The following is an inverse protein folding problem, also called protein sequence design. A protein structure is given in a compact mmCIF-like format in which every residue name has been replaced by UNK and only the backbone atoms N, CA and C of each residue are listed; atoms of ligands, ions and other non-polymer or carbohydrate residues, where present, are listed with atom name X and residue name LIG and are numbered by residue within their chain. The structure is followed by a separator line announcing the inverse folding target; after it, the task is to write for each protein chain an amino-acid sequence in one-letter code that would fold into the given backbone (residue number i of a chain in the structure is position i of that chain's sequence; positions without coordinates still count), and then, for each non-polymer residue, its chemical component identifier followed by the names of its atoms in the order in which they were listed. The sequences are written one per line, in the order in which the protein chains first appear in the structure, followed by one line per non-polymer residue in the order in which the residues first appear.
data_IF_267286229285
#
_entry.id   IF_267286229285
#
_cell.length_a   1.000
_cell.length_b   1.000
_cell.length_c   1.000
_cell.angle_alpha   90.00
_cell.angle_beta   90.00
_cell.angle_gamma   90.00
#
_symmetry.space_group_name_H-M   'P 1'
#
loop_
_entity.id
_entity.type
_entity.pdbx_description
1 polymer ?
#
# COMPACT_ATOMS: atom_id res chain seq x y z
N UNK A 1 22.20 -41.88 42.17
CA UNK A 1 22.27 -41.68 43.42
C UNK A 1 20.74 -40.41 43.00
N UNK A 2 19.65 -40.88 43.60
CA UNK A 2 18.26 -39.91 43.57
C UNK A 2 18.13 -38.76 44.31
N UNK A 3 17.24 -37.71 43.48
CA UNK A 3 16.27 -36.88 44.39
C UNK A 3 14.94 -36.73 44.04
N UNK A 4 14.08 -36.80 44.15
CA UNK A 4 12.61 -36.35 43.68
C UNK A 4 12.12 -35.21 44.63
N UNK A 5 11.66 -34.46 43.85
CA UNK A 5 10.06 -33.78 44.40
C UNK A 5 9.45 -33.27 43.42
N UNK A 6 7.75 -33.97 43.07
CA UNK A 6 6.69 -33.85 43.53
C UNK A 6 6.38 -32.09 44.30
N UNK A 7 5.33 -32.06 43.47
CA UNK A 7 4.19 -32.51 43.83
C UNK A 7 2.74 -32.01 42.30
N UNK A 8 2.12 -32.80 41.30
CA UNK A 8 0.46 -32.83 41.66
C UNK A 8 -0.12 -32.11 41.25
N UNK A 9 -0.95 -32.42 40.29
CA UNK A 9 -1.97 -32.48 39.55
C UNK A 9 -2.87 -31.25 39.62
N UNK A 10 -4.10 -30.65 38.94
CA UNK A 10 -5.18 -30.89 38.84
C UNK A 10 -5.28 -30.99 36.77
N UNK A 11 -6.67 -31.41 37.05
CA UNK A 11 -7.28 -31.75 35.75
C UNK A 11 -8.29 -31.12 35.61
N UNK A 12 -9.02 -30.81 34.50
CA UNK A 12 -10.11 -30.75 33.36
C UNK A 12 -10.76 -29.27 33.88
N UNK A 13 -11.32 -28.68 33.12
CA UNK A 13 -12.21 -29.34 31.69
C UNK A 13 -11.65 -28.94 30.36
N UNK A 14 -12.43 -29.78 29.79
CA UNK A 14 -12.64 -29.52 27.96
C UNK A 14 -13.65 -28.62 27.88
N UNK A 15 -13.18 -27.68 27.32
CA UNK A 15 -13.74 -26.45 26.67
C UNK A 15 -13.71 -26.68 25.30
N UNK A 16 -15.21 -27.03 24.62
CA UNK A 16 -15.14 -26.63 23.09
C UNK A 16 -15.00 -24.86 23.17
N UNK A 17 -13.69 -24.97 22.66
CA UNK A 17 -13.80 -23.61 21.56
C UNK A 17 -13.27 -23.59 20.17
N UNK A 18 -13.78 -23.32 19.45
CA UNK A 18 -13.68 -23.55 18.13
C UNK A 18 -12.85 -22.25 18.16
N UNK A 19 -10.95 -22.44 18.22
CA UNK A 19 -10.03 -21.49 17.66
C UNK A 19 -10.17 -21.22 16.08
N UNK A 20 -11.15 -20.52 15.78
CA UNK A 20 -10.80 -19.25 14.54
C UNK A 20 -9.35 -19.65 14.12
N UNK A 21 -9.23 -20.21 13.12
CA UNK A 21 -7.46 -20.13 12.82
C UNK A 21 -7.18 -18.62 12.86
N UNK A 22 -6.40 -18.11 13.78
CA UNK A 22 -5.74 -16.98 13.77
C UNK A 22 -4.65 -17.32 12.23
N UNK A 23 -5.06 -16.45 11.48
CA UNK A 23 -4.14 -16.87 10.43
C UNK A 23 -2.90 -16.70 10.25
N UNK A 24 -1.91 -17.67 10.58
CA UNK A 24 -0.27 -17.72 11.46
C UNK A 24 0.13 -16.84 10.23
N UNK A 25 0.57 -15.82 10.58
CA UNK A 25 2.32 -15.49 10.41
C UNK A 25 2.78 -14.76 8.84
N UNK A 26 2.21 -13.84 8.77
CA UNK A 26 3.21 -12.82 7.76
C UNK A 26 3.56 -11.58 8.96
N UNK A 27 4.85 -11.55 9.29
CA UNK A 27 5.63 -10.47 10.04
C UNK A 27 5.10 -8.99 9.55
N UNK A 28 4.59 -7.69 9.94
CA UNK A 28 4.20 -6.96 9.34
C UNK A 28 5.08 -6.34 8.66
N UNK A 29 5.17 -6.12 7.19
CA UNK A 29 6.05 -5.60 6.05
C UNK A 29 6.36 -3.91 6.88
N UNK A 30 7.73 -3.88 6.98
CA UNK A 30 8.47 -2.29 7.32
C UNK A 30 7.86 -1.28 6.40
N UNK A 31 7.64 -0.25 7.00
CA UNK A 31 6.67 0.87 6.86
C UNK A 31 7.54 1.33 5.42
N UNK A 32 6.62 2.08 4.40
CA UNK A 32 7.88 2.41 3.32
C UNK A 32 7.20 4.05 3.64
N UNK A 33 8.78 4.65 3.23
CA UNK A 33 8.56 6.48 3.27
C UNK A 33 8.49 6.47 1.90
N UNK A 34 7.84 7.81 1.82
CA UNK A 34 7.64 7.82 0.04
C UNK A 34 7.78 9.55 0.70
N UNK A 35 9.00 10.25 -0.21
CA UNK A 35 8.63 11.50 0.20
C UNK A 35 7.46 12.18 -1.21
N UNK A 36 6.63 13.36 -1.30
CA UNK A 36 6.15 13.56 -2.27
C UNK A 36 5.92 15.08 -1.57
N UNK A 37 6.79 15.48 -2.45
CA UNK A 37 7.55 16.84 -2.53
C UNK A 37 6.78 17.64 -3.02
N UNK A 38 5.34 17.58 -4.36
CA UNK A 38 5.27 18.32 -5.21
C UNK A 38 3.35 18.28 -4.84
N UNK A 39 2.61 18.96 -4.73
CA UNK A 39 1.51 18.93 -5.19
C UNK A 39 0.55 19.86 -7.07
N UNK A 40 0.22 18.92 -7.61
CA UNK A 40 0.63 19.82 -9.25
C UNK A 40 -0.61 19.53 -9.42
N UNK A 41 -1.91 20.89 -10.21
CA UNK A 41 -2.68 20.65 -11.19
C UNK A 41 -2.75 19.35 -12.23
N UNK A 42 -4.00 18.87 -12.86
CA UNK A 42 -4.14 18.14 -13.41
C UNK A 42 -3.09 18.43 -14.84
N UNK A 43 -3.15 19.86 -15.46
CA UNK A 43 -2.40 20.19 -16.35
C UNK A 43 -0.94 20.38 -16.02
N UNK A 44 -0.54 20.62 -15.06
CA UNK A 44 0.89 20.88 -14.72
C UNK A 44 1.49 19.31 -13.83
N UNK A 45 0.79 18.31 -14.24
CA UNK A 45 1.17 16.86 -13.57
C UNK A 45 2.22 16.12 -14.58
N UNK A 46 2.15 16.12 -15.96
CA UNK A 46 2.64 15.89 -16.61
C UNK A 46 4.54 16.30 -16.88
N UNK A 47 4.27 17.73 -16.56
CA UNK A 47 5.76 18.81 -16.96
C UNK A 47 6.30 18.42 -15.57
N UNK A 48 6.11 18.86 -14.50
CA UNK A 48 6.49 17.92 -12.95
C UNK A 48 6.39 16.16 -13.08
N UNK A 49 5.92 15.47 -13.80
CA UNK A 49 6.90 14.20 -14.16
C UNK A 49 8.12 14.10 -15.35
N UNK A 50 7.92 14.45 -16.20
CA UNK A 50 8.97 15.16 -17.10
C UNK A 50 10.32 15.58 -16.70
N UNK A 51 9.99 16.57 -15.54
CA UNK A 51 11.12 17.08 -14.82
C UNK A 51 11.84 16.21 -13.70
N UNK A 52 11.48 14.54 -13.38
CA UNK A 52 11.63 13.95 -12.93
C UNK A 52 11.32 14.74 -11.27
N UNK A 53 10.72 15.76 -10.92
CA UNK A 53 10.40 15.94 -9.59
C UNK A 53 10.19 15.23 -8.48
N UNK A 54 10.10 14.13 -8.46
CA UNK A 54 9.95 13.21 -7.30
C UNK A 54 8.07 12.76 -7.67
N UNK A 55 7.61 11.77 -6.49
CA UNK A 55 6.30 11.55 -6.86
C UNK A 55 5.91 12.53 -6.39
N UNK A 56 4.73 12.77 -7.20
CA UNK A 56 3.46 14.32 -7.76
C UNK A 56 2.42 13.49 -6.88
N UNK A 57 1.80 14.42 -6.52
CA UNK A 57 0.26 14.37 -6.11
C UNK A 57 -0.73 15.19 -7.01
N UNK A 58 -1.43 14.48 -7.86
CA UNK A 58 -2.40 15.27 -8.18
C UNK A 58 -4.04 15.21 -7.64
N UNK A 59 -4.77 16.28 -7.24
CA UNK A 59 -6.23 16.12 -7.00
C UNK A 59 -6.88 14.99 -7.99
N UNK A 60 -7.34 14.27 -7.78
CA UNK A 60 -8.40 13.14 -8.31
C UNK A 60 -10.17 13.54 -7.87
N UNK A 61 -11.04 13.19 -8.65
CA UNK A 61 -12.55 13.17 -8.16
C UNK A 61 -12.30 11.54 -6.91
N UNK A 62 -12.79 11.91 -5.82
CA UNK A 62 -12.58 11.12 -4.56
C UNK A 62 -11.13 10.86 -3.32
N UNK A 63 -10.20 11.90 -4.25
CA UNK A 63 -9.39 12.12 -3.60
C UNK A 63 -7.69 12.46 -4.02
N UNK A 64 -6.77 11.96 -4.05
CA UNK A 64 -5.47 12.08 -4.92
C UNK A 64 -4.88 10.55 -5.40
N UNK A 65 -4.19 11.22 -6.74
CA UNK A 65 -3.56 10.87 -7.76
C UNK A 65 -1.85 10.40 -7.24
N UNK A 66 -0.69 9.42 -7.04
CA UNK A 66 0.35 10.09 -6.54
C UNK A 66 0.79 9.20 -7.84
N UNK A 67 1.88 9.76 -8.67
CA UNK A 67 2.51 9.08 -9.91
C UNK A 67 4.10 9.42 -9.57
N UNK A 68 4.75 8.64 -10.21
CA UNK A 68 6.09 9.01 -10.40
C UNK A 68 6.36 8.12 -12.07
N UNK A 69 6.92 8.47 -12.71
CA UNK A 69 7.94 7.84 -14.01
C UNK A 69 8.77 6.92 -13.28
N UNK A 70 8.42 5.52 -13.88
CA UNK A 70 9.47 4.88 -13.40
C UNK A 70 10.98 4.73 -13.26
N UNK A 71 11.76 5.50 -14.82
CA UNK A 71 12.83 5.94 -14.85
C UNK A 71 13.52 7.23 -13.89
N UNK A 72 12.53 7.81 -13.30
CA UNK A 72 13.15 8.98 -12.50
C UNK A 72 13.36 8.44 -11.27
N UNK A 73 12.81 7.19 -10.25
CA UNK A 73 13.14 6.95 -9.31
C UNK A 73 13.46 5.38 -8.46
N UNK A 74 13.40 5.21 -7.46
CA UNK A 74 13.23 3.58 -6.66
C UNK A 74 12.00 3.17 -6.62
N UNK A 75 11.45 3.09 -8.20
CA UNK A 75 9.87 2.28 -8.66
C UNK A 75 9.31 1.86 -7.54
N UNK A 76 8.85 3.05 -6.37
CA UNK A 76 8.39 2.55 -4.78
C UNK A 76 6.96 1.56 -5.33
N UNK A 77 6.38 2.52 -6.02
CA UNK A 77 4.88 1.83 -6.58
C UNK A 77 5.08 0.21 -7.05
N UNK A 78 5.90 -0.73 -7.46
CA UNK A 78 5.72 -1.36 -7.78
C UNK A 78 6.03 -2.14 -6.76
N UNK A 79 7.20 -1.75 -6.06
CA UNK A 79 7.38 -2.96 -4.92
C UNK A 79 6.22 -3.03 -3.36
N UNK A 80 4.94 -2.19 -3.37
CA UNK A 80 3.64 -1.86 -2.54
C UNK A 80 3.13 -3.22 -2.77
N UNK A 81 2.84 -3.97 -1.70
CA UNK A 81 1.82 -5.07 -1.38
C UNK A 81 0.52 -4.90 -0.76
N UNK A 82 -0.54 -5.55 -0.70
CA UNK A 82 -1.62 -5.71 0.17
C UNK A 82 -1.13 -5.52 1.37
N UNK A 83 -2.05 -4.85 2.06
CA UNK A 83 -2.06 -4.85 3.58
C UNK A 83 -0.52 -4.06 4.25
N UNK A 84 0.48 -3.49 3.50
CA UNK A 84 1.63 -2.93 3.89
C UNK A 84 1.25 -1.29 4.00
N UNK A 85 1.54 -0.33 5.08
CA UNK A 85 1.64 0.77 5.31
C UNK A 85 2.82 1.56 4.44
N UNK A 86 2.38 2.66 3.98
CA UNK A 86 3.22 3.76 3.00
C UNK A 86 3.14 5.16 3.91
N UNK A 87 4.33 5.44 4.31
CA UNK A 87 4.42 6.98 5.13
C UNK A 87 4.43 7.67 3.61
N UNK A 88 3.84 8.69 3.65
CA UNK A 88 3.84 9.92 3.09
C UNK A 88 4.52 11.27 3.63
N UNK A 89 5.17 11.88 3.12
CA UNK A 89 5.61 13.14 3.98
C UNK A 89 5.65 14.07 2.41
N UNK A 90 5.50 15.78 3.03
CA UNK A 90 5.46 16.88 2.47
C UNK A 90 3.75 16.90 2.01
N UNK A 91 3.68 16.71 0.61
CA UNK A 91 2.77 17.42 0.15
C UNK A 91 1.41 16.64 0.81
N UNK A 92 1.18 15.79 0.81
CA UNK A 92 0.70 14.77 0.74
C UNK A 92 0.35 13.57 2.63
N UNK A 93 0.87 14.24 3.19
CA UNK A 93 1.21 13.84 4.79
C UNK A 93 0.23 12.84 5.08
N UNK A 94 0.99 11.86 5.85
CA UNK A 94 0.11 10.57 6.38
C UNK A 94 0.91 9.44 5.83
N UNK A 95 -0.48 8.27 7.03
CA UNK A 95 0.08 6.92 7.17
C UNK A 95 -0.79 6.44 6.05
N UNK A 96 -0.59 5.67 4.82
CA UNK A 96 -1.87 4.75 4.20
C UNK A 96 -1.91 3.42 4.04
N UNK A 97 -2.52 2.74 4.60
CA UNK A 97 -2.71 1.35 3.81
C UNK A 97 -2.85 0.95 2.76
N UNK A 98 -2.25 0.04 1.84
CA UNK A 98 -2.17 -0.64 0.89
C UNK A 98 -3.66 -1.34 0.59
N UNK A 99 -4.73 -1.30 -0.07
CA UNK A 99 -5.98 -1.94 0.52
C UNK A 99 -6.12 -2.90 -0.86
N UNK A 100 -5.51 -2.25 -2.12
CA UNK A 100 -5.69 -3.16 -3.23
C UNK A 100 -4.49 -3.08 -4.07
N UNK A 101 -3.96 -4.11 -5.12
CA UNK A 101 -3.35 -3.50 -6.28
C UNK A 101 -3.44 -4.28 -7.67
N UNK A 102 -3.45 -3.57 -8.24
CA UNK A 102 -3.35 -4.35 -9.80
C UNK A 102 -2.60 -4.06 -10.86
N UNK A 103 -2.11 -4.97 -12.05
CA UNK A 103 -1.30 -4.27 -13.09
C UNK A 103 -2.15 -4.45 -14.12
N UNK A 104 -2.45 -3.99 -15.40
CA UNK A 104 -3.20 -3.86 -16.75
C UNK A 104 -2.43 -3.43 -17.69
N UNK A 105 -3.00 -3.53 -18.88
CA UNK A 105 -2.14 -2.75 -19.97
C UNK A 105 -2.49 -1.36 -19.77
N UNK A 106 -1.57 -0.36 -20.43
CA UNK A 106 -1.87 0.72 -20.51
C UNK A 106 -2.96 1.38 -21.79
N UNK A 107 -3.61 2.24 -21.17
CA UNK A 107 -5.01 2.88 -21.92
C UNK A 107 -6.24 1.18 -21.78
N UNK A 108 -6.40 0.54 -21.00
CA UNK A 108 -7.46 -0.64 -20.99
C UNK A 108 -8.59 -0.07 -19.77
N UNK A 109 -9.73 0.89 -20.38
CA UNK A 109 -10.61 1.35 -19.12
C UNK A 109 -10.63 2.65 -19.30
N UNK A 110 -11.36 3.61 -18.48
CA UNK A 110 -11.45 4.79 -17.64
C UNK A 110 -10.47 4.26 -16.50
N UNK A 111 -9.98 5.74 -16.19
CA UNK A 111 -8.96 6.34 -14.85
C UNK A 111 -10.06 6.12 -13.74
N UNK A 112 -11.60 6.10 -14.07
CA UNK A 112 -13.03 5.58 -12.56
C UNK A 112 -12.51 4.49 -12.90
N UNK A 113 -12.75 3.79 -13.81
CA UNK A 113 -12.89 2.05 -13.77
C UNK A 113 -11.60 1.58 -12.57
N UNK A 114 -10.24 2.08 -13.07
CA UNK A 114 -9.40 1.50 -12.37
C UNK A 114 -8.99 1.96 -11.16
N UNK A 115 -9.62 3.67 -10.27
CA UNK A 115 -9.71 4.14 -9.15
C UNK A 115 -10.78 2.53 -8.86
N UNK A 116 -11.79 2.89 -9.27
CA UNK A 116 -13.05 1.47 -8.48
C UNK A 116 -12.61 0.96 -8.44
N UNK A 117 -11.52 0.14 -9.10
CA UNK A 117 -10.79 -1.10 -8.79
C UNK A 117 -9.85 -1.23 -7.91
N UNK A 118 -9.66 -0.36 -7.37
CA UNK A 118 -8.15 -0.20 -6.29
C UNK A 118 -9.10 0.37 -5.03
N UNK A 119 -9.82 1.10 -5.47
CA UNK A 119 -10.51 2.02 -4.71
C UNK A 119 -9.72 2.97 -3.14
N UNK A 120 -9.72 3.19 -1.86
CA UNK A 120 -8.64 4.74 -1.69
C UNK A 120 -9.25 5.70 -1.87
N UNK A 121 -8.11 6.92 -1.02
CA UNK A 121 -8.97 8.11 -1.35
C UNK A 121 -7.31 8.39 -1.70
N UNK A 122 -6.43 7.44 -1.73
CA UNK A 122 -5.21 7.61 -2.26
C UNK A 122 -4.85 7.12 -3.06
N UNK A 123 -4.61 7.03 -4.10
CA UNK A 123 -4.11 6.01 -5.34
C UNK A 123 -2.86 5.95 -5.60
N UNK A 124 -2.20 4.76 -6.18
CA UNK A 124 -0.78 4.93 -6.45
C UNK A 124 -0.54 4.31 -7.90
N UNK A 125 0.24 5.07 -8.87
CA UNK A 125 0.19 4.90 -10.54
C UNK A 125 1.74 4.90 -11.02
N UNK A 126 2.03 4.05 -11.82
CA UNK A 126 3.55 3.83 -12.25
C UNK A 126 3.47 3.02 -13.19
N UNK A 127 4.01 3.00 -14.28
CA UNK A 127 4.46 2.47 -15.41
C UNK A 127 5.46 1.08 -14.63
N UNK A 128 4.80 -0.43 -14.96
CA UNK A 128 5.82 -1.83 -14.80
C UNK A 128 6.46 -1.86 -16.62
N UNK A 129 5.97 -1.41 -17.18
CA UNK A 129 6.78 -1.70 -18.21
C UNK A 129 5.87 -0.76 -19.52
N UNK A 130 6.50 -0.37 -20.68
CA UNK A 130 6.16 0.60 -21.52
C UNK A 130 4.66 0.58 -22.41
N UNK A 131 3.78 -1.29 -21.74
CA UNK A 131 2.58 -1.43 -21.98
C UNK A 131 1.91 -1.25 -21.02
N UNK A 132 2.41 -1.52 -19.59
CA UNK A 132 1.45 -1.93 -18.28
C UNK A 132 1.72 -0.40 -17.24
N UNK A 133 0.80 -0.52 -16.66
CA UNK A 133 0.74 0.36 -15.44
C UNK A 133 0.62 -0.39 -14.09
N UNK A 134 1.52 -0.17 -12.68
CA UNK A 134 0.55 -0.94 -11.75
C UNK A 134 -0.41 -0.22 -10.64
N UNK A 135 -1.12 -0.38 -10.41
CA UNK A 135 -2.13 0.77 -9.99
C UNK A 135 -2.62 0.28 -8.32
N UNK A 136 -2.09 0.87 -7.33
CA UNK A 136 -2.02 0.61 -6.36
C UNK A 136 -3.34 1.66 -5.16
N UNK A 137 -4.47 1.25 -4.49
CA UNK A 137 -5.22 1.81 -3.71
C UNK A 137 -4.74 2.04 -2.54
N UNK A 138 -5.05 3.21 -1.61
CA UNK A 138 -4.37 3.38 0.07
C UNK A 138 -5.41 4.28 0.41
N UNK A 139 -5.30 3.74 1.62
CA UNK A 139 -6.55 4.18 2.60
C UNK A 139 -5.58 4.89 3.70
N UNK A 140 -6.03 6.12 4.19
CA UNK A 140 -5.34 7.00 5.14
C UNK A 140 -5.53 5.93 6.60
N UNK A 141 -4.53 5.45 7.23
CA UNK A 141 -4.47 4.89 8.54
C UNK A 141 -4.41 6.42 9.48
N UNK A 142 -5.33 6.42 10.50
CA UNK A 142 -5.33 7.37 11.74
C UNK A 142 -4.27 7.23 12.38
#
# INVERSE_FOLDING_TARGET
MPVCAGAAIVALPLLVGSVDAVEAGRAPRPAMTVRVPLRASVAGTQAALDRCAGAVATPYPGGHLVSQHDYCSNRWVLRLEVGQVVRFTGELQGSYRVRAATTRRRHTGTYADLAKAVGGTVQAVMCSSRTTVRWVGLTRVR
#
